data_IF_461957518333
#
_entry.id   IF_461957518333
#
_cell.length_a   1.000
_cell.length_b   1.000
_cell.length_c   1.000
_cell.angle_alpha   90.00
_cell.angle_beta   90.00
_cell.angle_gamma   90.00
#
_symmetry.space_group_name_H-M   'P 1'
#
loop_
_entity.id
_entity.type
_entity.pdbx_description
1 polymer ?
#
# COMPACT_ATOMS: atom_id res chain seq x y z
N UNK A 1 23.21 -24.41 1.52
CA UNK A 1 22.18 -25.36 1.40
C UNK A 1 21.00 -24.29 0.68
N UNK A 2 20.80 -24.46 -0.81
CA UNK A 2 20.08 -23.14 -1.43
C UNK A 2 18.34 -23.80 -1.93
N UNK A 3 17.69 -23.49 -0.57
CA UNK A 3 16.67 -23.53 -1.16
C UNK A 3 15.99 -22.37 -1.99
N UNK A 4 15.18 -22.86 -3.42
CA UNK A 4 14.92 -21.63 -3.56
C UNK A 4 13.41 -20.97 -2.89
N UNK A 5 13.20 -19.54 -3.10
CA UNK A 5 12.35 -18.98 -2.08
C UNK A 5 10.68 -19.13 -2.57
N UNK A 6 9.86 -18.90 -1.59
CA UNK A 6 8.40 -19.58 -1.72
C UNK A 6 8.10 -17.90 -2.35
N UNK A 7 7.39 -17.86 -3.24
CA UNK A 7 7.07 -16.93 -4.46
C UNK A 7 5.24 -15.81 -3.50
N UNK A 8 5.44 -15.27 -3.82
CA UNK A 8 4.04 -14.48 -3.73
C UNK A 8 3.96 -13.31 -4.61
N UNK A 9 2.55 -13.37 -5.09
CA UNK A 9 1.81 -12.39 -6.75
C UNK A 9 1.02 -11.50 -5.85
N UNK A 10 1.09 -10.55 -6.39
CA UNK A 10 -0.19 -9.61 -5.94
C UNK A 10 -0.56 -9.06 -7.40
N UNK A 11 -2.08 -9.33 -7.62
CA UNK A 11 -2.61 -8.34 -8.90
C UNK A 11 -3.62 -7.40 -8.55
N UNK A 12 -3.48 -6.76 -8.99
CA UNK A 12 -3.60 -4.68 -8.71
C UNK A 12 -4.73 -4.64 -9.63
N UNK A 13 -5.73 -3.94 -8.89
CA UNK A 13 -6.75 -3.11 -9.35
C UNK A 13 -6.20 -1.80 -10.33
N UNK A 14 -6.93 -1.56 -11.57
CA UNK A 14 -6.33 0.02 -11.59
C UNK A 14 -6.43 0.85 -10.43
N UNK A 15 -5.09 1.63 -9.54
CA UNK A 15 -5.07 2.89 -9.54
C UNK A 15 -6.43 4.10 -9.70
N UNK A 16 -7.04 4.19 -8.43
CA UNK A 16 -8.31 5.71 -8.45
C UNK A 16 -7.89 6.97 -7.30
N UNK A 17 -7.65 8.02 -7.98
CA UNK A 17 -7.44 8.86 -7.13
C UNK A 17 -7.92 9.43 -6.25
N UNK A 18 -8.10 9.76 -5.22
CA UNK A 18 -8.48 10.26 -3.92
C UNK A 18 -9.04 11.61 -3.94
N UNK A 19 -10.03 12.06 -4.07
CA UNK A 19 -9.84 13.61 -4.59
C UNK A 19 -10.90 14.13 -3.00
N UNK A 20 -10.58 14.04 -2.40
CA UNK A 20 -10.64 14.87 -0.88
C UNK A 20 -10.34 16.03 -0.50
N UNK A 21 -10.64 17.09 -0.05
CA UNK A 21 -10.03 18.41 -0.17
C UNK A 21 -9.69 18.62 1.15
N UNK A 22 -10.13 17.76 2.19
CA UNK A 22 -9.76 18.82 3.40
C UNK A 22 -8.68 16.88 3.75
N UNK A 23 -7.53 17.14 3.15
CA UNK A 23 -6.14 16.58 3.69
C UNK A 23 -6.47 15.82 4.80
N UNK A 24 -6.76 16.41 6.06
CA UNK A 24 -6.61 15.85 7.55
C UNK A 24 -8.06 14.44 7.31
N UNK A 25 -8.91 14.53 6.78
CA UNK A 25 -10.09 13.67 6.73
C UNK A 25 -9.52 12.46 5.98
N UNK A 26 -8.08 12.75 5.06
CA UNK A 26 -7.72 11.43 4.46
C UNK A 26 -7.32 9.84 5.10
N UNK A 27 -7.06 10.07 6.19
CA UNK A 27 -6.54 8.69 7.15
C UNK A 27 -7.98 7.96 7.09
N UNK A 28 -9.41 8.91 7.40
CA UNK A 28 -10.60 8.01 7.73
C UNK A 28 -11.09 7.15 5.96
N UNK A 29 -10.76 7.64 4.99
CA UNK A 29 -11.14 6.95 3.71
C UNK A 29 -9.84 6.16 3.49
N UNK A 30 -9.11 5.71 4.30
CA UNK A 30 -8.14 4.28 3.92
C UNK A 30 -8.79 3.88 4.82
N UNK A 31 -8.75 2.13 4.46
CA UNK A 31 -9.18 1.02 5.16
C UNK A 31 -7.56 -0.26 4.56
N UNK A 32 -7.27 -0.02 6.22
CA UNK A 32 -6.03 -1.27 6.37
C UNK A 32 -6.54 -2.50 5.99
N UNK A 33 -5.44 -2.94 5.70
CA UNK A 33 -5.96 -4.64 5.03
C UNK A 33 -6.42 -4.95 3.56
N UNK A 34 -7.27 -3.66 3.06
CA UNK A 34 -7.92 -3.59 1.25
C UNK A 34 -7.27 -2.39 0.90
N UNK A 35 -6.93 -1.38 1.54
CA UNK A 35 -6.29 -0.34 0.25
C UNK A 35 -4.61 -0.79 0.71
N UNK A 36 -4.30 0.04 -0.91
CA UNK A 36 -2.60 0.04 -1.16
C UNK A 36 -2.86 1.39 -1.79
N UNK A 37 -1.49 2.25 -1.30
CA UNK A 37 -1.86 3.46 -1.50
C UNK A 37 -0.55 3.47 -2.53
N UNK A 38 -0.46 4.37 -3.32
CA UNK A 38 0.64 4.95 -4.01
C UNK A 38 -0.01 6.55 -4.30
N UNK A 39 1.20 7.26 -4.10
CA UNK A 39 1.44 8.85 -3.69
C UNK A 39 2.08 9.63 -4.77
N UNK A 40 2.10 10.24 -5.91
CA UNK A 40 2.27 11.34 -6.78
C UNK A 40 2.97 12.83 -6.37
N UNK A 41 4.23 13.20 -6.28
CA UNK A 41 3.92 14.55 -6.48
C UNK A 41 5.29 15.29 -7.38
N UNK A 42 5.45 15.48 -8.36
CA UNK A 42 6.04 15.90 -9.66
C UNK A 42 6.77 14.73 -10.14
N UNK A 43 8.20 14.35 -9.61
CA UNK A 43 8.89 13.68 -10.08
C UNK A 43 8.78 12.35 -9.81
N UNK A 44 8.31 13.10 -8.11
CA UNK A 44 8.38 11.38 -6.51
C UNK A 44 7.17 10.75 -6.97
N UNK A 45 7.24 9.48 -6.97
CA UNK A 45 6.36 8.37 -6.78
C UNK A 45 7.00 7.78 -6.01
N UNK A 46 5.39 6.66 -4.95
CA UNK A 46 6.00 5.61 -4.11
C UNK A 46 5.10 5.23 -4.52
N UNK A 47 4.91 3.86 -3.62
CA UNK A 47 3.85 2.77 -3.38
C UNK A 47 3.65 1.88 -1.93
N UNK A 48 2.22 1.44 -1.37
CA UNK A 48 2.76 0.38 -0.47
C UNK A 48 1.55 -0.68 -0.84
N UNK A 49 1.94 -1.31 -0.68
CA UNK A 49 0.98 -2.78 -0.85
C UNK A 49 0.36 -2.55 0.13
N UNK A 50 -1.57 -3.81 0.06
CA UNK A 50 -2.17 -3.40 0.98
C UNK A 50 -1.84 -4.52 2.48
N UNK A 51 -0.88 -5.21 1.78
CA UNK A 51 -0.61 -6.14 3.37
C UNK A 51 0.58 -5.42 4.22
N UNK A 52 1.23 -4.66 3.78
CA UNK A 52 2.39 -3.79 4.62
C UNK A 52 1.53 -3.21 6.11
N UNK A 53 0.93 -2.01 5.72
CA UNK A 53 -0.02 -1.53 6.87
C UNK A 53 0.11 -2.28 7.97
N UNK A 54 -0.49 -3.86 7.36
CA UNK A 54 -0.99 -4.74 9.05
C UNK A 54 0.45 -5.56 9.59
N UNK A 55 1.36 -5.55 8.27
CA UNK A 55 2.49 -6.74 8.73
C UNK A 55 3.61 -5.27 10.00
N UNK A 56 3.29 -4.42 9.77
CA UNK A 56 3.32 -3.40 10.77
C UNK A 56 3.18 -3.02 11.58
N UNK A 57 1.68 -3.30 11.71
CA UNK A 57 0.88 -2.27 12.64
C UNK A 57 0.34 -1.22 12.80
N UNK A 58 0.57 -0.99 11.75
CA UNK A 58 0.19 0.95 11.37
C UNK A 58 -1.75 1.09 10.72
N UNK A 59 -1.43 2.43 11.91
CA UNK A 59 -2.46 3.09 11.26
C UNK A 59 -2.86 3.43 10.05
N UNK A 60 -4.03 4.44 9.35
CA UNK A 60 -3.58 5.04 8.60
C UNK A 60 -3.33 5.80 7.97
N UNK A 61 -2.92 6.93 9.18
CA UNK A 61 -2.05 8.17 9.37
C UNK A 61 -0.81 7.72 8.84
N UNK A 62 -0.29 6.59 9.89
CA UNK A 62 1.07 6.23 9.59
C UNK A 62 1.16 5.59 8.51
N UNK A 63 0.49 4.84 7.62
CA UNK A 63 0.63 4.73 6.60
C UNK A 63 0.38 5.23 5.05
N UNK A 64 -0.17 6.41 5.46
CA UNK A 64 0.14 7.50 4.61
C UNK A 64 1.71 8.02 4.87
N UNK A 65 1.75 8.69 6.03
CA UNK A 65 3.37 8.99 6.54
C UNK A 65 4.39 8.10 5.80
N UNK A 66 4.29 6.35 5.82
CA UNK A 66 5.31 6.21 5.05
C UNK A 66 5.17 5.65 3.85
N UNK A 67 3.88 6.09 3.28
CA UNK A 67 3.59 6.12 1.58
C UNK A 67 4.39 7.40 1.31
N UNK A 68 5.23 8.63 1.96
CA UNK A 68 5.72 9.72 1.57
C UNK A 68 6.89 9.57 1.55
N UNK A 69 7.75 8.57 2.66
CA UNK A 69 8.68 8.61 2.90
C UNK A 69 9.30 7.48 1.71
N UNK A 70 8.52 6.55 1.53
CA UNK A 70 8.16 5.60 0.02
C UNK A 70 8.58 6.42 -1.26
N UNK A 71 7.93 7.55 -1.15
CA UNK A 71 7.71 8.15 -2.98
C UNK A 71 9.02 9.24 -2.29
N UNK A 72 9.78 9.02 -1.52
CA UNK A 72 11.00 9.90 -1.22
C UNK A 72 10.60 11.74 -0.66
N UNK A 73 9.78 11.55 -0.43
CA UNK A 73 9.16 12.97 0.07
C UNK A 73 9.14 12.99 1.89
N UNK A 74 8.97 14.54 2.50
CA UNK A 74 8.55 14.56 3.80
C UNK A 74 7.62 14.16 4.59
N UNK A 75 7.32 12.90 5.52
CA UNK A 75 6.66 12.10 5.83
C UNK A 75 4.92 12.81 5.94
N UNK A 76 4.81 13.99 5.74
CA UNK A 76 3.77 14.83 5.96
C UNK A 76 3.44 15.64 4.47
N UNK A 77 3.83 15.21 3.88
CA UNK A 77 3.56 15.59 2.16
C UNK A 77 2.14 15.47 1.75
N UNK A 78 1.45 13.96 2.44
CA UNK A 78 0.24 14.04 2.15
C UNK A 78 -0.87 15.07 2.45
N UNK A 79 -0.67 16.14 3.37
CA UNK A 79 -0.79 17.46 3.71
C UNK A 79 -1.43 18.12 2.85
N UNK A 80 0.01 18.36 2.02
CA UNK A 80 0.40 19.48 0.73
C UNK A 80 -0.31 19.03 -0.50
N UNK A 81 -0.69 20.57 -0.89
CA UNK A 81 -1.32 20.83 -1.74
C UNK A 81 -0.45 20.45 -3.12
N UNK A 82 -1.33 19.92 -4.39
CA UNK A 82 -0.32 19.36 -5.17
C UNK A 82 0.25 18.06 -5.13
N UNK A 83 0.05 17.10 -4.20
CA UNK A 83 0.46 15.53 -3.25
C UNK A 83 -0.99 15.03 -4.05
N UNK A 84 -0.65 13.83 -5.01
CA UNK A 84 -2.10 13.33 -5.53
C UNK A 84 -1.91 11.91 -4.86
N UNK A 85 -3.05 11.15 -4.31
CA UNK A 85 -3.14 9.95 -3.43
C UNK A 85 -3.84 9.44 -4.49
N UNK A 86 -3.35 7.87 -4.55
CA UNK A 86 -4.26 6.78 -5.29
C UNK A 86 -4.67 6.27 -4.39
N UNK A 87 -5.49 5.56 -4.34
CA UNK A 87 -5.56 3.82 -3.55
C UNK A 87 -6.00 2.86 -4.97
N UNK A 88 -5.39 1.37 -4.99
CA UNK A 88 -5.81 0.46 -5.44
C UNK A 88 -6.15 -0.79 -4.46
N UNK A 89 -6.67 -2.04 -4.75
CA UNK A 89 -6.64 -3.17 -4.34
C UNK A 89 -5.98 -4.35 -4.64
N UNK A 90 -5.49 -4.92 -3.70
CA UNK A 90 -4.59 -6.10 -4.21
C UNK A 90 -5.29 -8.09 -4.04
N UNK A 91 -5.33 -8.44 -5.13
CA UNK A 91 -5.46 -9.96 -4.95
C UNK A 91 -3.94 -10.47 -4.42
N UNK A 92 -4.00 -11.59 -3.26
CA UNK A 92 -2.37 -11.93 -3.25
C UNK A 92 -2.59 -13.31 -3.25
N UNK A 93 -1.82 -14.15 -3.63
CA UNK A 93 -0.97 -15.51 -3.95
C UNK A 93 -0.01 -15.76 -3.55
N UNK A 94 0.25 -16.61 -2.86
CA UNK A 94 1.42 -17.32 -2.59
C UNK A 94 1.65 -18.53 -2.48
N UNK A 95 2.94 -19.45 -2.32
CA UNK A 95 3.51 -20.54 -2.37
C UNK A 95 3.54 -21.05 -1.12
N UNK A 96 2.87 -22.27 -0.28
CA UNK A 96 2.79 -22.65 1.08
C UNK A 96 4.25 -23.05 1.72
N UNK A 97 5.22 -23.43 0.31
CA UNK A 97 6.47 -23.22 1.02
C UNK A 97 6.87 -23.58 -1.23
N UNK A 98 8.55 -23.57 -0.86
CA UNK A 98 8.63 -23.37 -2.62
C UNK A 98 8.39 -24.24 -3.27
N UNK A 99 7.68 -24.25 -4.43
CA UNK A 99 7.15 -24.95 -5.59
C UNK A 99 6.24 -25.99 -5.32
N UNK A 100 5.23 -25.35 -3.60
CA UNK A 100 4.37 -26.25 -2.95
C UNK A 100 2.87 -25.14 -3.68
N UNK A 101 1.69 -25.75 -2.84
CA UNK A 101 0.61 -25.35 -3.12
C UNK A 101 0.31 -23.93 -3.19
N UNK A 102 -0.48 -23.07 -4.48
CA UNK A 102 -0.45 -22.12 -4.20
C UNK A 102 -2.06 -21.63 -3.38
N UNK A 103 -1.91 -20.99 -2.44
CA UNK A 103 -3.14 -20.22 -1.52
C UNK A 103 -3.86 -18.84 -1.83
N UNK A 104 -4.68 -18.62 -2.07
CA UNK A 104 -4.80 -17.03 -1.83
C UNK A 104 -5.06 -16.71 -0.41
N UNK A 105 -4.33 -15.73 -0.17
CA UNK A 105 -3.63 -15.16 1.21
C UNK A 105 -4.50 -13.80 1.23
N UNK A 106 -5.70 -14.11 2.68
CA UNK A 106 -6.57 -13.28 3.23
C UNK A 106 -5.56 -12.17 3.80
N UNK A 107 -6.21 -11.01 3.59
CA UNK A 107 -5.35 -10.14 4.87
C UNK A 107 -6.48 -9.72 5.67
N UNK A 108 -6.38 -10.18 7.29
CA UNK A 108 -6.92 -9.29 8.45
C UNK A 108 -6.49 -8.41 8.94
N UNK A 109 -7.50 -7.19 8.63
CA UNK A 109 -7.01 -5.93 9.62
C UNK A 109 -7.18 -6.43 10.98
#
# INVERSE_FOLDING_TARGET
SGGSPALELSILTKPQEILERDRRSLPRLIRIGEDGLMMARGRYQGLLLPQVPIEWDWDAEEFLMQCCLKAGLPPDCWLMDGTRIYRFQAEIFCEERPRGKVIRRRLLP
#
